data_IF_786664306262
#
_entry.id   IF_786664306262
#
_cell.length_a   1.000
_cell.length_b   1.000
_cell.length_c   1.000
_cell.angle_alpha   90.00
_cell.angle_beta   90.00
_cell.angle_gamma   90.00
#
_symmetry.space_group_name_H-M   'P 1'
#
loop_
_entity.id
_entity.type
_entity.pdbx_description
1 polymer ?
#
# COMPACT_ATOMS: atom_id res chain seq x y z
N UNK A 1 5.20 19.67 5.59
CA UNK A 1 4.32 19.68 4.51
C UNK A 1 5.02 19.83 2.76
N UNK A 2 6.49 20.09 2.46
CA UNK A 2 7.64 20.28 1.45
C UNK A 2 7.46 18.74 1.14
N UNK A 3 7.43 18.09 1.87
CA UNK A 3 7.95 16.24 1.33
C UNK A 3 7.28 15.52 0.54
N UNK A 4 5.79 15.19 1.25
CA UNK A 4 5.20 14.45 -0.09
C UNK A 4 4.84 14.62 -1.48
N UNK A 5 4.61 16.12 -1.86
CA UNK A 5 4.71 16.44 -3.19
C UNK A 5 5.87 16.32 -4.15
N UNK A 6 7.03 16.53 -3.06
CA UNK A 6 8.11 16.68 -4.00
C UNK A 6 8.78 15.48 -4.02
N UNK A 7 8.19 14.19 -3.39
CA UNK A 7 8.82 12.46 -3.13
C UNK A 7 7.82 12.06 -4.57
N UNK A 8 6.42 12.72 -4.28
CA UNK A 8 5.32 11.76 -5.60
C UNK A 8 6.14 12.70 -6.92
N UNK A 9 6.21 14.08 -6.57
CA UNK A 9 6.98 14.41 -8.35
C UNK A 9 8.35 13.75 -8.83
N UNK A 10 9.36 13.32 -7.52
CA UNK A 10 10.23 12.63 -8.21
C UNK A 10 10.11 11.09 -8.26
N UNK A 11 8.83 10.52 -7.65
CA UNK A 11 8.61 9.29 -8.36
C UNK A 11 8.13 9.19 -9.98
N UNK A 12 7.16 10.53 -10.18
CA UNK A 12 6.57 10.49 -11.43
C UNK A 12 7.58 10.68 -12.48
N UNK A 13 8.38 11.23 -12.00
CA UNK A 13 9.86 11.40 -13.10
C UNK A 13 10.50 10.75 -13.31
N UNK A 14 10.71 9.48 -12.60
CA UNK A 14 11.36 7.91 -13.20
C UNK A 14 10.17 6.90 -13.81
N UNK A 15 8.80 7.48 -13.69
CA UNK A 15 8.34 6.70 -14.87
C UNK A 15 8.27 6.65 -16.23
N UNK A 16 8.11 6.26 -17.12
CA UNK A 16 8.14 5.89 -18.78
C UNK A 16 7.23 7.36 -19.36
N UNK A 17 7.85 7.84 -20.31
CA UNK A 17 7.45 9.07 -20.99
C UNK A 17 5.98 8.85 -21.38
N UNK A 18 5.67 7.14 -21.99
CA UNK A 18 4.25 6.93 -21.98
C UNK A 18 2.95 6.47 -21.19
N UNK A 19 3.41 6.71 -19.76
CA UNK A 19 2.90 5.86 -18.84
C UNK A 19 1.34 6.89 -18.58
N UNK A 20 0.40 5.92 -18.47
CA UNK A 20 -0.77 6.49 -18.24
C UNK A 20 -1.07 6.73 -16.70
N UNK A 21 -2.40 8.08 -16.61
CA UNK A 21 -2.65 8.71 -15.62
C UNK A 21 -2.93 7.65 -14.43
N UNK A 22 -3.46 6.48 -14.90
CA UNK A 22 -3.78 5.62 -14.10
C UNK A 22 -2.77 4.59 -13.56
N UNK A 23 -1.40 4.42 -14.11
CA UNK A 23 -0.67 4.05 -13.90
C UNK A 23 0.00 4.80 -12.88
N UNK A 24 0.58 5.92 -12.98
CA UNK A 24 0.82 6.77 -11.75
C UNK A 24 0.65 6.94 -11.02
N UNK A 25 -1.03 6.87 -10.95
CA UNK A 25 -1.96 6.69 -9.83
C UNK A 25 -1.31 5.98 -8.46
N UNK A 26 -1.64 4.45 -9.48
CA UNK A 26 -1.39 3.14 -9.10
C UNK A 26 0.13 3.08 -8.29
N UNK A 27 0.86 3.73 -8.72
CA UNK A 27 2.36 3.87 -8.30
C UNK A 27 2.27 4.52 -7.05
N UNK A 28 1.73 5.62 -7.12
CA UNK A 28 1.70 6.54 -5.58
C UNK A 28 0.84 5.73 -4.44
N UNK A 29 -0.31 4.96 -4.93
CA UNK A 29 -0.87 4.56 -4.02
C UNK A 29 0.32 3.26 -3.37
N UNK A 30 0.85 2.90 -3.99
CA UNK A 30 2.03 1.48 -3.83
C UNK A 30 2.88 2.07 -2.73
N UNK A 31 3.30 3.28 -3.08
CA UNK A 31 4.61 3.58 -2.13
C UNK A 31 3.66 4.02 -1.29
N UNK A 32 2.77 4.56 -0.88
CA UNK A 32 1.49 4.98 0.46
C UNK A 32 1.47 3.70 1.53
N UNK A 33 1.22 2.51 0.26
CA UNK A 33 0.66 1.40 1.14
C UNK A 33 1.99 0.48 1.60
N UNK A 34 3.19 0.83 1.29
CA UNK A 34 4.68 0.60 1.96
C UNK A 34 5.01 1.24 2.60
N UNK A 35 4.73 2.68 2.86
CA UNK A 35 5.46 3.30 3.70
C UNK A 35 4.44 2.78 5.01
N UNK A 36 3.33 2.70 4.59
CA UNK A 36 2.29 2.67 5.72
C UNK A 36 2.73 1.45 6.69
N UNK A 37 2.56 0.18 5.59
CA UNK A 37 3.37 -1.42 6.21
C UNK A 37 4.71 -1.49 7.03
N UNK A 38 5.47 -0.29 6.34
CA UNK A 38 7.15 -0.01 7.37
C UNK A 38 6.54 0.63 8.81
N UNK A 39 5.69 1.17 8.55
CA UNK A 39 5.20 1.92 9.94
C UNK A 39 4.40 1.28 10.96
N UNK A 40 3.71 0.31 10.60
CA UNK A 40 3.05 -0.64 10.67
C UNK A 40 3.54 -1.93 11.59
N UNK A 41 4.69 -2.33 10.86
CA UNK A 41 5.77 -2.97 11.69
C UNK A 41 6.76 -2.65 12.58
N UNK A 42 7.09 -1.20 12.40
CA UNK A 42 7.51 -0.71 13.42
C UNK A 42 6.85 -0.03 14.54
N UNK A 43 5.51 0.30 14.71
CA UNK A 43 5.08 -0.02 15.93
C UNK A 43 4.56 -1.66 16.16
N UNK A 44 4.77 -2.06 16.18
CA UNK A 44 4.66 -3.37 16.38
C UNK A 44 2.91 -4.12 16.00
N UNK A 45 2.63 -2.56 14.87
CA UNK A 45 1.18 -3.67 14.55
C UNK A 45 0.97 -4.87 13.25
N UNK A 46 1.66 -5.76 13.76
CA UNK A 46 1.75 -7.11 12.48
C UNK A 46 0.89 -7.91 13.12
N UNK A 47 0.88 -8.69 12.15
CA UNK A 47 0.08 -10.26 12.18
C UNK A 47 0.94 -11.29 11.95
N UNK A 48 0.95 -12.44 12.80
CA UNK A 48 1.40 -13.80 11.82
C UNK A 48 0.76 -14.82 11.24
N UNK A 49 1.51 -15.20 10.70
CA UNK A 49 0.86 -16.06 9.17
C UNK A 49 -0.41 -16.79 9.95
N UNK A 50 -0.57 -17.32 10.76
CA UNK A 50 -1.69 -18.29 11.47
C UNK A 50 -2.74 -17.06 11.95
N UNK A 51 -2.26 -16.28 12.34
CA UNK A 51 -3.52 -14.88 13.00
C UNK A 51 -4.26 -14.38 11.61
N UNK A 52 -3.31 -14.16 10.59
CA UNK A 52 -4.53 -13.86 9.32
C UNK A 52 -4.94 -14.41 8.52
N UNK A 53 -4.70 -15.93 8.70
CA UNK A 53 -5.20 -17.08 7.79
C UNK A 53 -6.67 -17.50 8.84
N UNK A 54 -6.75 -17.39 9.77
CA UNK A 54 -7.70 -17.10 11.16
C UNK A 54 -8.58 -15.57 10.51
N UNK A 55 -8.32 -14.62 10.20
CA UNK A 55 -9.24 -13.70 9.63
C UNK A 55 -9.81 -13.81 8.26
N UNK A 56 -8.72 -14.27 7.50
CA UNK A 56 -9.06 -14.82 6.07
C UNK A 56 -10.39 -15.46 6.29
N UNK A 57 -10.21 -16.34 6.78
CA UNK A 57 -11.24 -17.79 7.09
C UNK A 57 -12.48 -17.28 7.87
N UNK A 58 -12.26 -16.33 8.70
CA UNK A 58 -13.48 -15.62 9.33
C UNK A 58 -14.58 -14.27 8.49
N UNK A 59 -13.72 -13.81 7.27
CA UNK A 59 -14.16 -12.87 6.40
C UNK A 59 -15.16 -14.04 5.03
N UNK A 60 -14.23 -15.21 5.26
CA UNK A 60 -15.00 -16.17 4.03
C UNK A 60 -16.30 -16.45 4.71
N UNK A 61 -16.63 -16.92 5.81
CA UNK A 61 -17.83 -17.33 6.52
C UNK A 61 -18.70 -15.87 6.86
N UNK A 62 -18.19 -14.93 6.83
CA UNK A 62 -19.33 -13.67 7.28
C UNK A 62 -19.70 -12.97 6.17
N UNK A 63 -19.07 -13.02 4.99
CA UNK A 63 -19.36 -12.24 3.26
C UNK A 63 -20.48 -13.50 3.00
N UNK A 64 -21.53 -13.56 3.11
CA UNK A 64 -22.59 -14.49 2.90
C UNK A 64 -22.10 -15.67 1.46
N UNK A 65 -22.02 -16.34 0.94
CA UNK A 65 -22.56 -17.53 0.97
C UNK A 65 -23.04 -18.30 1.40
#
# INVERSE_FOLDING_TARGET
>A
MAKAKAEALELIKQLPDDVTTGRIMEELFFKQQVEKGLQDAAEGRILTHQELKERIARWRKSAGR
#
